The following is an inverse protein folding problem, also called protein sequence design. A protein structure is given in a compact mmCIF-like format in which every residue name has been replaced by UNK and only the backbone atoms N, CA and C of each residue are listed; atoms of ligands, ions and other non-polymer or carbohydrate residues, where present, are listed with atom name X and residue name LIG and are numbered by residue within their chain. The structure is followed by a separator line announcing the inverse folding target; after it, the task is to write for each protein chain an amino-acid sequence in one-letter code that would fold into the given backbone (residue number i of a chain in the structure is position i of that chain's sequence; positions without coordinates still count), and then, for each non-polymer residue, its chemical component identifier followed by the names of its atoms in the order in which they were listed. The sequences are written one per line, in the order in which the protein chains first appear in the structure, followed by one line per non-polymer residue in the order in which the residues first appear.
data_IF_117482413578
#
_entry.id   IF_117482413578
#
_cell.length_a   1.000
_cell.length_b   1.000
_cell.length_c   1.000
_cell.angle_alpha   90.00
_cell.angle_beta   90.00
_cell.angle_gamma   90.00
#
_symmetry.space_group_name_H-M   'P 1'
#
loop_
_entity.id
_entity.type
_entity.pdbx_description
1 polymer ?
#
# COMPACT_ATOMS: atom_id res chain seq x y z
N UNK A 1 7.24 -37.84 33.34
CA UNK A 1 7.68 -37.72 32.15
C UNK A 1 7.43 -35.88 32.13
N UNK A 2 8.66 -35.35 32.27
CA UNK A 2 9.13 -33.55 32.31
C UNK A 2 9.15 -33.03 31.16
N UNK A 3 8.30 -32.48 30.77
CA UNK A 3 8.36 -31.49 29.43
C UNK A 3 8.93 -30.24 29.79
N UNK A 4 10.25 -29.92 29.19
CA UNK A 4 11.23 -29.32 28.72
C UNK A 4 10.43 -28.25 28.10
N UNK A 5 10.56 -27.19 28.93
CA UNK A 5 9.53 -25.90 27.90
C UNK A 5 10.73 -25.02 27.79
N UNK A 6 11.54 -25.45 25.93
CA UNK A 6 12.79 -24.39 26.13
C UNK A 6 12.03 -22.63 25.57
N UNK A 7 12.15 -22.29 26.37
CA UNK A 7 12.01 -20.24 26.23
C UNK A 7 13.24 -19.75 25.12
N UNK A 8 12.39 -19.31 24.14
CA UNK A 8 13.48 -18.77 22.79
C UNK A 8 12.83 -17.28 23.24
N UNK A 9 14.08 -17.01 23.97
CA UNK A 9 14.07 -15.02 23.99
C UNK A 9 14.49 -14.32 22.84
N UNK A 10 13.45 -13.58 22.47
CA UNK A 10 14.17 -12.85 21.42
C UNK A 10 14.61 -11.41 21.97
N UNK A 11 16.05 -11.74 21.65
CA UNK A 11 17.28 -10.20 22.04
C UNK A 11 17.16 -9.26 21.29
N UNK A 12 16.45 -8.14 22.27
CA UNK A 12 16.35 -7.16 21.36
C UNK A 12 18.05 -6.70 21.13
N UNK A 13 17.87 -6.66 20.06
CA UNK A 13 19.64 -6.01 19.22
C UNK A 13 19.11 -4.36 19.54
N UNK A 14 19.83 -3.56 20.56
CA UNK A 14 20.29 -2.00 20.47
C UNK A 14 21.05 -1.52 19.80
N UNK A 15 20.35 -0.92 18.40
CA UNK A 15 21.27 -0.48 17.76
C UNK A 15 22.09 0.88 17.77
N UNK A 16 22.86 0.93 18.41
CA UNK A 16 24.19 1.80 18.69
C UNK A 16 23.91 3.51 17.75
N UNK A 17 23.66 4.18 17.86
CA UNK A 17 24.00 5.36 17.09
C UNK A 17 25.25 5.90 17.08
N UNK A 18 26.57 5.37 15.64
CA UNK A 18 27.19 6.18 15.56
C UNK A 18 27.25 7.76 14.50
N UNK A 19 27.31 9.00 14.82
CA UNK A 19 27.33 9.76 13.64
C UNK A 19 28.79 9.76 13.75
N UNK A 20 29.24 10.17 12.54
CA UNK A 20 30.36 10.75 11.94
C UNK A 20 30.03 12.47 11.56
N UNK A 21 30.89 12.92 12.09
CA UNK A 21 31.23 14.42 11.74
C UNK A 21 32.17 14.83 10.51
N UNK A 22 32.38 14.73 9.34
CA UNK A 22 32.68 15.32 8.43
C UNK A 22 32.01 15.98 7.20
N UNK A 23 32.44 17.24 6.81
CA UNK A 23 33.34 17.80 6.38
C UNK A 23 33.63 17.72 5.03
N UNK A 24 33.85 19.19 4.25
CA UNK A 24 33.99 20.11 3.29
C UNK A 24 32.93 20.09 2.10
N UNK A 25 32.28 20.88 2.09
CA UNK A 25 33.39 22.00 0.62
C UNK A 25 34.03 21.52 -0.11
N UNK A 26 33.09 21.82 -1.52
CA UNK A 26 33.52 22.60 -2.23
C UNK A 26 32.87 23.10 -3.38
N UNK A 27 32.39 24.70 -3.94
CA UNK A 27 32.03 25.20 -5.05
C UNK A 27 32.43 25.02 -6.06
N UNK A 28 31.57 25.26 -7.43
CA UNK A 28 31.75 25.42 -8.28
C UNK A 28 30.27 25.03 -9.55
N UNK A 29 29.64 26.28 -9.68
CA UNK A 29 29.15 26.67 -10.66
C UNK A 29 29.59 26.69 -12.47
N UNK A 30 29.19 27.11 -13.38
CA UNK A 30 29.48 27.73 -14.58
C UNK A 30 28.32 27.95 -15.04
N UNK A 31 27.87 29.27 -15.52
CA UNK A 31 26.84 29.57 -16.45
C UNK A 31 27.59 29.51 -17.61
N UNK A 32 26.58 29.04 -18.94
CA UNK A 32 26.48 30.05 -19.76
C UNK A 32 24.60 29.49 -20.84
N UNK A 33 23.92 30.27 -21.02
CA UNK A 33 23.83 31.29 -21.67
C UNK A 33 24.31 31.22 -23.28
N UNK A 34 22.99 30.99 -23.96
CA UNK A 34 22.84 31.68 -25.27
C UNK A 34 21.59 31.38 -25.42
N UNK A 35 20.32 32.30 -25.86
CA UNK A 35 20.37 33.49 -27.00
C UNK A 35 20.10 32.86 -28.11
N UNK A 36 18.76 33.13 -28.69
CA UNK A 36 18.47 32.92 -30.01
C UNK A 36 17.13 32.77 -30.05
N UNK A 37 16.23 34.64 -30.75
CA UNK A 37 15.11 34.03 -30.76
C UNK A 37 14.36 33.69 -32.06
N UNK A 38 13.25 33.36 -32.50
CA UNK A 38 12.80 33.15 -33.82
C UNK A 38 11.43 32.77 -33.30
N UNK A 39 10.35 34.04 -33.86
CA UNK A 39 8.89 34.03 -34.22
C UNK A 39 8.63 33.41 -35.19
N UNK A 40 7.84 32.72 -35.50
CA UNK A 40 6.85 32.73 -36.54
C UNK A 40 5.63 32.84 -35.91
N UNK A 41 4.64 33.78 -35.99
CA UNK A 41 3.26 34.23 -36.52
C UNK A 41 2.89 33.15 -37.94
N UNK A 42 1.47 32.59 -37.96
CA UNK A 42 0.63 32.14 -39.00
C UNK A 42 0.36 30.91 -38.26
N UNK A 43 -1.18 31.06 -38.33
CA UNK A 43 -2.06 30.90 -39.42
C UNK A 43 -3.59 30.85 -38.66
N UNK A 44 -4.18 31.66 -38.98
CA UNK A 44 -5.96 32.02 -38.89
C UNK A 44 -6.30 31.24 -39.50
N UNK A 45 -7.55 29.84 -39.12
CA UNK A 45 -8.89 29.59 -39.05
C UNK A 45 -9.77 29.73 -38.89
N UNK A 46 -10.26 31.18 -39.94
CA UNK A 46 -11.40 31.18 -40.22
C UNK A 46 -12.34 30.65 -40.98
N UNK A 47 -13.85 30.26 -40.63
CA UNK A 47 -14.85 30.10 -41.61
C UNK A 47 -15.11 28.57 -41.66
N UNK A 48 -15.83 27.76 -41.16
CA UNK A 48 -17.82 27.59 -41.47
C UNK A 48 -18.66 28.01 -40.95
N UNK A 49 -18.87 28.91 -41.43
CA UNK A 49 -20.19 29.13 -40.96
C UNK A 49 -21.31 28.55 -41.26
N UNK A 50 -22.02 26.98 -40.60
CA UNK A 50 -22.55 26.37 -41.03
C UNK A 50 -24.66 26.58 -40.86
N UNK A 51 -25.15 27.62 -41.44
CA UNK A 51 -26.31 27.90 -41.27
C UNK A 51 -27.27 27.32 -41.73
N UNK A 52 -28.36 26.56 -41.29
CA UNK A 52 -29.53 26.33 -41.54
C UNK A 52 -29.45 25.00 -41.86
N UNK A 53 -30.08 24.04 -40.94
CA UNK A 53 -31.33 23.34 -41.34
C UNK A 53 -32.25 23.21 -40.12
N UNK A 54 -33.73 23.43 -39.63
CA UNK A 54 -34.60 24.08 -38.99
C UNK A 54 -35.23 22.32 -39.06
N UNK A 55 -34.70 21.65 -38.39
CA UNK A 55 -35.47 20.19 -38.58
C UNK A 55 -36.85 20.67 -37.32
N UNK A 56 -37.92 20.82 -37.65
CA UNK A 56 -39.25 20.96 -36.98
C UNK A 56 -39.56 19.42 -36.40
N UNK A 57 -40.00 19.05 -35.30
CA UNK A 57 -40.74 17.91 -34.58
C UNK A 57 -39.72 16.68 -34.36
N UNK A 58 -39.45 16.37 -33.19
CA UNK A 58 -39.73 15.22 -32.80
C UNK A 58 -39.70 15.55 -30.93
N UNK A 59 -40.72 15.55 -30.42
CA UNK A 59 -41.11 15.88 -28.85
C UNK A 59 -39.70 14.73 -28.19
N UNK A 60 -38.92 14.89 -27.97
CA UNK A 60 -38.69 13.97 -27.52
C UNK A 60 -38.39 13.80 -25.85
N UNK A 61 -39.48 12.71 -25.67
CA UNK A 61 -40.17 12.72 -24.27
C UNK A 61 -38.99 12.70 -23.41
N UNK A 62 -38.68 13.18 -22.35
CA UNK A 62 -37.76 13.51 -21.58
C UNK A 62 -36.75 12.01 -20.99
N UNK A 63 -36.01 11.53 -22.19
CA UNK A 63 -35.16 10.77 -21.02
C UNK A 63 -35.00 11.37 -20.06
N UNK A 64 -35.11 11.15 -18.79
CA UNK A 64 -34.57 11.92 -17.40
C UNK A 64 -33.20 10.39 -17.52
N UNK A 65 -32.02 11.40 -18.20
CA UNK A 65 -31.11 10.59 -17.66
C UNK A 65 -30.63 10.44 -16.10
N UNK A 66 -31.18 9.23 -15.78
CA UNK A 66 -30.89 9.02 -13.94
C UNK A 66 -29.33 8.40 -14.18
N UNK A 67 -28.56 9.66 -13.75
CA UNK A 67 -26.90 9.94 -13.84
C UNK A 67 -26.78 8.38 -13.30
N UNK A 68 -26.01 7.93 -14.05
CA UNK A 68 -25.11 6.87 -13.59
C UNK A 68 -24.95 7.43 -12.16
N UNK A 69 -25.16 7.18 -11.22
CA UNK A 69 -24.68 7.23 -9.81
C UNK A 69 -23.54 6.07 -9.51
N UNK A 70 -22.31 6.52 -10.32
CA UNK A 70 -21.24 5.14 -9.68
C UNK A 70 -21.79 4.73 -8.17
N UNK A 71 -21.45 2.99 -8.29
CA UNK A 71 -21.90 2.44 -7.42
C UNK A 71 -21.23 2.85 -6.02
N UNK A 72 -21.78 3.34 -5.18
CA UNK A 72 -21.68 3.68 -3.93
C UNK A 72 -20.91 2.44 -3.20
N UNK A 73 -19.32 2.54 -2.71
CA UNK A 73 -19.23 1.92 -2.32
C UNK A 73 -19.32 1.76 -0.76
N UNK A 74 -20.11 -0.01 -0.77
CA UNK A 74 -20.90 -0.69 0.20
C UNK A 74 -20.59 -0.72 2.15
N UNK A 75 -19.27 -0.30 1.96
CA UNK A 75 -17.95 -1.22 2.99
C UNK A 75 -17.65 0.72 3.82
N UNK A 76 -18.94 1.39 3.76
CA UNK A 76 -18.93 2.37 4.91
C UNK A 76 -19.24 2.56 6.66
N UNK A 77 -19.05 1.20 6.81
CA UNK A 77 -18.59 1.07 8.51
C UNK A 77 -18.16 0.06 8.73
N UNK A 78 -17.87 0.20 10.09
CA UNK A 78 -16.67 -0.89 10.83
C UNK A 78 -17.77 -2.55 10.55
N UNK A 79 -18.83 -2.17 11.03
CA UNK A 79 -19.84 -3.70 10.73
C UNK A 79 -19.63 -4.21 9.20
N UNK A 80 -19.65 -3.41 8.36
CA UNK A 80 -19.82 -4.08 6.70
C UNK A 80 -18.86 -4.08 6.09
N UNK A 81 -17.58 -3.52 6.63
CA UNK A 81 -16.27 -3.97 6.67
C UNK A 81 -16.05 -5.54 6.85
N UNK A 82 -16.36 -5.68 8.74
CA UNK A 82 -15.39 -6.59 9.51
C UNK A 82 -16.35 -7.94 8.41
N UNK A 83 -17.71 -7.85 8.80
CA UNK A 83 -19.15 -8.98 8.17
C UNK A 83 -18.44 -9.52 6.52
N UNK A 84 -18.34 -8.36 5.72
CA UNK A 84 -17.94 -9.21 4.42
C UNK A 84 -16.50 -9.83 4.22
N UNK A 85 -15.21 -9.15 5.07
CA UNK A 85 -14.11 -9.75 4.80
C UNK A 85 -14.32 -11.28 5.56
N UNK A 86 -15.23 -11.56 6.87
CA UNK A 86 -15.19 -13.01 7.34
C UNK A 86 -15.46 -14.07 6.44
N UNK A 87 -14.22 -15.12 6.57
CA UNK A 87 -14.47 -16.11 5.86
C UNK A 87 -14.33 -15.87 4.57
N UNK A 88 -12.77 -14.40 3.90
CA UNK A 88 -12.63 -14.47 3.11
C UNK A 88 -10.98 -14.44 3.49
N UNK A 89 -10.29 -15.04 1.97
CA UNK A 89 -8.89 -15.59 1.88
C UNK A 89 -8.49 -14.14 0.50
N UNK A 90 -7.49 -13.17 1.28
CA UNK A 90 -6.63 -12.18 0.80
C UNK A 90 -5.66 -12.63 0.05
N UNK A 91 -5.16 -12.27 -1.31
CA UNK A 91 -4.09 -12.96 -1.57
C UNK A 91 -2.62 -11.57 -2.12
N UNK A 92 -1.87 -11.63 -1.65
CA UNK A 92 -1.34 -10.35 -2.64
C UNK A 92 0.01 -11.49 -3.65
N UNK A 93 -0.02 -11.34 -4.60
CA UNK A 93 1.30 -11.81 -5.44
C UNK A 93 1.76 -11.20 -6.57
N UNK A 94 3.19 -11.31 -7.07
CA UNK A 94 3.17 -10.65 -8.69
C UNK A 94 3.24 -8.86 -7.89
N UNK A 95 2.88 -8.32 -9.57
CA UNK A 95 2.58 -6.68 -9.51
C UNK A 95 1.94 -6.06 -8.25
N UNK A 96 1.09 -6.95 -7.00
CA UNK A 96 0.32 -6.61 -6.58
C UNK A 96 1.16 -6.21 -4.81
N UNK A 97 2.67 -6.88 -5.14
CA UNK A 97 3.87 -7.04 -3.78
C UNK A 97 4.38 -5.52 -4.56
N UNK A 98 4.33 -4.20 -3.43
CA UNK A 98 5.11 -2.91 -3.46
C UNK A 98 6.44 -3.45 -2.93
N UNK A 99 7.10 -1.79 -3.58
CA UNK A 99 8.85 -2.12 -3.35
C UNK A 99 8.93 -2.06 -2.10
N UNK A 100 8.33 -1.47 -0.89
CA UNK A 100 8.59 -1.65 0.77
C UNK A 100 7.36 -1.81 1.30
N UNK A 101 7.29 -3.20 1.10
CA UNK A 101 6.19 -3.50 2.00
C UNK A 101 6.41 -2.82 3.15
N UNK A 102 5.30 -2.71 4.32
CA UNK A 102 5.44 -2.39 6.11
C UNK A 102 6.62 -1.03 6.05
N UNK A 103 6.76 -0.53 4.83
CA UNK A 103 7.69 0.26 4.77
C UNK A 103 8.99 -0.13 4.80
N UNK A 104 9.32 -1.47 4.43
CA UNK A 104 10.81 -1.57 4.08
C UNK A 104 11.00 -1.94 3.19
N UNK A 105 12.15 -1.69 2.61
CA UNK A 105 12.61 -1.82 1.02
C UNK A 105 12.46 -3.78 1.30
N UNK A 106 12.11 -4.05 -0.16
CA UNK A 106 12.33 -5.39 -0.13
C UNK A 106 13.52 -6.49 -0.57
N UNK A 107 14.31 -5.45 -0.73
CA UNK A 107 15.66 -5.72 -1.32
C UNK A 107 16.47 -6.05 -0.22
N UNK A 108 16.56 -5.34 1.18
CA UNK A 108 17.27 -5.46 2.43
C UNK A 108 16.49 -6.97 3.02
N UNK A 109 17.85 -7.20 3.29
CA UNK A 109 18.05 -8.66 4.28
C UNK A 109 17.41 -8.24 5.54
N UNK A 110 16.87 -8.61 6.31
CA UNK A 110 16.40 -8.81 7.78
C UNK A 110 15.74 -10.07 8.40
N UNK A 111 17.08 -10.89 7.99
CA UNK A 111 16.84 -12.58 8.04
C UNK A 111 15.28 -12.87 7.96
N UNK A 112 14.77 -13.50 9.30
CA UNK A 112 13.24 -14.21 9.06
C UNK A 112 12.31 -12.72 8.55
N UNK A 113 12.61 -11.39 9.30
CA UNK A 113 12.07 -10.46 8.92
C UNK A 113 12.17 -10.01 7.37
N UNK A 114 12.72 -10.42 6.08
CA UNK A 114 12.93 -9.65 5.54
C UNK A 114 11.55 -9.87 4.61
N UNK A 115 11.48 -8.64 4.08
CA UNK A 115 9.97 -8.30 3.34
C UNK A 115 10.14 -8.76 1.77
N UNK A 116 10.72 -9.64 1.20
CA UNK A 116 11.20 -10.06 0.22
C UNK A 116 9.88 -10.98 0.15
N UNK A 117 8.69 -10.77 -0.56
CA UNK A 117 7.76 -11.54 -0.49
C UNK A 117 7.51 -12.43 -2.12
N UNK A 118 7.19 -13.46 -2.12
CA UNK A 118 7.03 -14.51 -3.60
C UNK A 118 5.22 -14.18 -3.32
N UNK A 119 4.34 -14.38 -1.95
CA UNK A 119 2.97 -14.31 -2.23
C UNK A 119 3.18 -13.82 -0.58
N UNK A 120 1.64 -13.73 -0.27
CA UNK A 120 1.03 -13.51 1.20
C UNK A 120 -0.40 -13.82 1.01
N UNK A 121 -0.64 -14.77 2.02
CA UNK A 121 -2.24 -15.40 1.99
C UNK A 121 -2.44 -14.82 3.58
N UNK A 122 -3.70 -14.01 3.49
CA UNK A 122 -4.22 -13.80 4.93
C UNK A 122 -5.98 -14.59 4.81
N UNK A 123 -6.36 -15.39 5.78
CA UNK A 123 -7.57 -16.14 5.93
C UNK A 123 -8.07 -15.10 6.89
N UNK A 124 -8.98 -14.35 6.66
CA UNK A 124 -10.33 -13.95 7.23
C UNK A 124 -10.91 -14.66 8.26
N UNK A 125 -10.56 -15.08 9.35
CA UNK A 125 -11.61 -16.26 9.96
C UNK A 125 -12.66 -15.75 11.24
N UNK A 126 -13.45 -16.46 11.69
CA UNK A 126 -14.54 -15.87 12.18
C UNK A 126 -13.99 -15.16 13.22
N UNK A 127 -14.46 -13.85 13.58
CA UNK A 127 -14.09 -12.87 14.54
C UNK A 127 -12.95 -12.20 13.81
N UNK A 128 -12.67 -10.93 14.58
CA UNK A 128 -11.47 -9.74 13.58
C UNK A 128 -10.02 -10.47 14.42
N UNK A 129 -9.44 -11.84 13.49
CA UNK A 129 -8.38 -12.36 13.40
C UNK A 129 -8.14 -12.72 11.89
N UNK A 130 -6.93 -12.07 11.30
CA UNK A 130 -6.38 -13.01 10.11
C UNK A 130 -5.26 -13.62 10.90
N UNK A 131 -5.54 -15.21 9.96
CA UNK A 131 -4.17 -16.06 9.75
C UNK A 131 -3.44 -15.84 8.76
N UNK A 132 -1.81 -15.29 8.58
CA UNK A 132 -1.49 -15.14 7.38
C UNK A 132 0.10 -15.81 7.34
N UNK A 133 -0.33 -16.18 6.11
CA UNK A 133 0.81 -16.97 5.62
C UNK A 133 2.14 -16.48 4.72
N UNK A 134 2.94 -15.95 4.42
CA UNK A 134 3.83 -15.38 3.75
C UNK A 134 4.97 -16.28 3.10
N UNK A 135 4.90 -16.41 2.16
CA UNK A 135 6.06 -17.52 1.22
C UNK A 135 6.67 -15.97 0.94
N UNK A 136 8.18 -16.51 1.22
CA UNK A 136 9.35 -15.29 1.21
C UNK A 136 9.93 -15.40 -0.19
N UNK A 137 9.80 -14.81 -0.69
CA UNK A 137 11.02 -15.05 -2.15
C UNK A 137 12.47 -14.90 -1.98
N UNK A 138 13.39 -15.17 -2.99
CA UNK A 138 14.51 -15.32 -2.78
C UNK A 138 15.57 -13.97 -2.45
N UNK A 139 15.93 -14.00 -1.72
CA UNK A 139 17.06 -12.72 -1.86
C UNK A 139 18.42 -13.41 -2.08
N UNK A 140 18.90 -12.08 -3.45
CA UNK A 140 19.90 -12.47 -3.58
C UNK A 140 21.21 -11.79 -3.57
N UNK A 141 22.02 -11.64 -3.69
CA UNK A 141 23.36 -10.89 -3.20
C UNK A 141 23.62 -9.81 -2.03
N UNK A 142 22.33 -10.68 -0.70
CA UNK A 142 22.69 -9.80 0.71
C UNK A 142 22.83 -10.95 1.64
N UNK A 143 24.10 -11.32 1.75
CA UNK A 143 24.23 -12.49 2.68
C UNK A 143 23.98 -12.32 4.10
N UNK A 144 24.28 -11.09 4.80
CA UNK A 144 24.04 -10.54 5.99
C UNK A 144 23.26 -9.82 6.26
N UNK A 145 22.63 -9.67 7.18
CA UNK A 145 21.58 -8.71 7.92
C UNK A 145 22.26 -7.02 7.34
N UNK A 146 21.36 -6.43 6.71
CA UNK A 146 21.47 -5.19 6.77
C UNK A 146 22.15 -4.94 5.36
N UNK A 147 22.49 -5.91 4.48
CA UNK A 147 22.97 -5.73 3.03
C UNK A 147 21.66 -5.56 2.40
N UNK A 148 22.11 -4.81 1.30
CA UNK A 148 21.28 -4.95 -0.09
C UNK A 148 21.44 -6.02 -1.28
N UNK A 149 20.35 -6.62 -1.54
CA UNK A 149 20.40 -7.20 -2.43
C UNK A 149 19.45 -7.26 -3.65
N UNK A 150 19.26 -8.57 -4.60
CA UNK A 150 17.67 -7.75 -5.56
C UNK A 150 16.67 -9.67 -4.72
N UNK A 151 15.65 -9.22 -4.85
CA UNK A 151 14.23 -9.22 -4.11
C UNK A 151 13.90 -10.77 -5.59
N UNK A 152 13.89 -11.81 -5.55
CA UNK A 152 13.07 -12.66 -6.70
C UNK A 152 11.83 -13.48 -6.13
N UNK A 153 10.80 -12.16 -6.31
CA UNK A 153 9.71 -12.82 -5.97
C UNK A 153 8.78 -14.44 -6.79
N UNK A 154 9.75 -14.74 -7.44
CA UNK A 154 9.45 -15.88 -8.24
C UNK A 154 9.28 -17.29 -7.90
N UNK A 155 10.48 -16.96 -6.96
CA UNK A 155 11.43 -18.02 -6.47
C UNK A 155 10.62 -18.48 -4.50
N UNK A 156 10.47 -19.35 -4.16
CA UNK A 156 9.99 -19.31 -2.72
C UNK A 156 11.42 -19.79 -2.00
N UNK A 157 11.50 -19.22 -1.26
CA UNK A 157 12.59 -19.29 -0.18
C UNK A 157 12.12 -20.26 1.43
N UNK A 158 11.45 -19.39 1.94
CA UNK A 158 10.72 -20.02 3.23
C UNK A 158 9.27 -19.58 2.90
N UNK A 159 8.36 -19.86 3.81
CA UNK A 159 7.06 -19.92 4.43
C UNK A 159 6.96 -19.73 5.91
N UNK A 160 6.57 -18.46 6.16
CA UNK A 160 6.39 -18.28 7.42
C UNK A 160 4.49 -18.16 7.85
N UNK A 161 4.33 -18.66 9.12
CA UNK A 161 2.88 -18.49 9.36
C UNK A 161 2.66 -17.71 10.75
N UNK A 162 1.86 -16.84 11.19
CA UNK A 162 1.45 -16.05 12.66
C UNK A 162 -0.19 -16.04 12.33
N UNK A 163 -0.32 -16.06 13.38
CA UNK A 163 -2.07 -15.68 13.38
C UNK A 163 -2.16 -14.56 14.13
N UNK A 164 -2.79 -13.28 13.64
CA UNK A 164 -3.40 -12.19 14.38
C UNK A 164 -4.12 -12.70 15.71
N UNK A 165 -4.04 -11.74 17.20
CA UNK A 165 -4.82 -12.12 18.11
C UNK A 165 -6.50 -11.08 18.06
N UNK A 166 -5.64 -10.01 17.08
CA UNK A 166 -6.74 -8.71 16.85
C UNK A 166 -6.62 -7.94 15.60
N UNK A 167 -7.46 -7.35 15.13
CA UNK A 167 -8.00 -7.24 13.70
C UNK A 167 -8.76 -5.84 13.89
N UNK A 168 -8.23 -5.08 14.67
CA UNK A 168 -9.20 -3.58 14.54
C UNK A 168 -8.79 -2.67 13.32
N UNK A 169 -10.40 -2.44 13.15
CA UNK A 169 -11.01 -1.42 12.19
C UNK A 169 -11.60 -0.57 12.67
N UNK A 170 -11.05 0.92 12.16
CA UNK A 170 -11.61 2.11 13.17
C UNK A 170 -11.52 3.10 11.93
N UNK A 171 -12.42 4.52 12.50
CA UNK A 171 -12.32 5.55 11.46
C UNK A 171 -12.71 5.44 9.97
N UNK A 172 -13.66 4.99 9.76
CA UNK A 172 -14.34 4.55 8.45
C UNK A 172 -14.69 5.57 8.36
N UNK A 173 -14.39 6.06 7.04
CA UNK A 173 -14.87 7.36 6.11
C UNK A 173 -16.40 7.09 5.54
N UNK A 174 -17.29 7.97 5.67
CA UNK A 174 -18.56 8.06 5.36
C UNK A 174 -18.55 7.80 3.67
N UNK A 175 -17.74 7.33 2.99
CA UNK A 175 -17.56 6.87 1.36
C UNK A 175 -17.07 5.68 1.44
N UNK A 176 -16.77 5.36 2.15
CA UNK A 176 -15.84 3.61 2.20
C UNK A 176 -14.40 3.78 1.10
N UNK A 177 -13.67 4.91 1.32
CA UNK A 177 -12.31 5.33 0.76
C UNK A 177 -11.73 5.35 1.20
N UNK A 178 -11.38 5.11 2.73
CA UNK A 178 -10.46 4.43 3.89
C UNK A 178 -10.95 4.18 5.34
N UNK A 179 -10.64 3.19 5.71
CA UNK A 179 -10.21 3.06 7.25
C UNK A 179 -8.99 2.82 7.80
N UNK A 180 -8.73 3.18 9.25
CA UNK A 180 -7.51 2.72 9.77
C UNK A 180 -7.78 1.21 10.23
N UNK A 181 -6.53 0.25 9.94
CA UNK A 181 -6.06 -1.11 10.52
C UNK A 181 -5.28 -1.13 10.85
N UNK A 182 -5.54 -1.74 12.22
CA UNK A 182 -4.48 -2.21 12.89
C UNK A 182 -4.38 -3.87 13.65
N UNK A 183 -3.20 -4.49 12.71
CA UNK A 183 -3.42 -5.66 13.23
C UNK A 183 -2.48 -6.45 14.14
N UNK A 184 -2.81 -7.01 15.33
CA UNK A 184 -1.90 -7.19 16.50
C UNK A 184 -1.42 -9.02 16.81
N UNK A 185 -0.34 -8.94 16.42
CA UNK A 185 0.13 -10.37 16.28
C UNK A 185 1.24 -10.53 18.11
N UNK A 186 1.55 -11.58 17.87
CA UNK A 186 2.37 -12.11 19.02
C UNK A 186 3.88 -11.30 18.63
N UNK A 187 3.76 -10.32 19.30
CA UNK A 187 5.29 -9.77 19.57
C UNK A 187 5.49 -8.76 18.85
N UNK A 188 4.51 -8.70 17.84
CA UNK A 188 4.61 -6.53 17.15
C UNK A 188 2.92 -6.36 16.72
N UNK A 189 3.26 -5.38 16.13
CA UNK A 189 2.03 -4.67 15.02
C UNK A 189 2.36 -4.23 13.96
N UNK A 190 1.37 -4.29 13.63
CA UNK A 190 1.02 -3.84 12.16
C UNK A 190 -0.19 -2.50 11.86
N UNK A 191 -0.05 -1.66 12.23
CA UNK A 191 -1.34 0.01 11.58
C UNK A 191 -0.88 0.23 10.42
N UNK A 192 -1.99 1.22 9.98
CA UNK A 192 -2.08 2.44 8.91
C UNK A 192 -3.59 2.40 8.38
N UNK A 193 -3.71 2.19 6.94
CA UNK A 193 -5.29 2.33 6.42
C UNK A 193 -5.21 1.77 5.19
N UNK A 194 -6.57 1.73 5.08
CA UNK A 194 -6.89 0.53 3.87
C UNK A 194 -7.87 0.72 3.18
N UNK A 195 -8.17 0.16 2.27
CA UNK A 195 -9.73 0.43 1.39
C UNK A 195 -10.23 -0.89 0.54
N UNK A 196 -11.49 -1.20 0.66
CA UNK A 196 -11.89 -2.34 -0.14
C UNK A 196 -12.74 -1.37 -1.14
N UNK A 197 -12.51 -2.09 -2.55
CA UNK A 197 -12.65 -1.61 -3.71
C UNK A 197 -14.26 -1.63 -3.18
N UNK A 198 -15.12 -1.14 -4.37
CA UNK A 198 -16.84 -0.98 -4.22
C UNK A 198 -17.14 -2.61 -5.07
N UNK A 199 -16.75 -3.30 -5.64
CA UNK A 199 -16.63 -4.65 -6.22
C UNK A 199 -16.36 -5.70 -5.05
N UNK A 200 -15.77 -5.13 -4.08
CA UNK A 200 -15.44 -6.00 -2.95
C UNK A 200 -13.84 -6.91 -3.34
N UNK A 201 -13.74 -6.86 -4.55
CA UNK A 201 -12.54 -7.70 -4.78
C UNK A 201 -11.33 -7.47 -4.80
N UNK A 202 -11.11 -6.11 -3.98
CA UNK A 202 -9.62 -6.14 -4.36
C UNK A 202 -9.34 -5.00 -2.93
N UNK A 203 -8.72 -5.78 -1.85
CA UNK A 203 -8.37 -4.91 -0.75
C UNK A 203 -6.97 -4.01 -0.59
N UNK A 204 -6.71 -2.76 -0.85
CA UNK A 204 -5.54 -1.78 -0.91
C UNK A 204 -4.80 -1.75 0.58
N UNK A 205 -4.22 -2.65 1.46
CA UNK A 205 -3.41 -1.95 2.66
C UNK A 205 -2.18 -1.29 3.07
N UNK A 206 -2.04 -0.33 2.97
CA UNK A 206 -1.03 0.52 3.60
C UNK A 206 -0.36 0.28 4.75
N UNK A 207 0.37 -0.54 4.83
CA UNK A 207 0.33 -0.61 6.81
C UNK A 207 2.32 -0.55 6.72
N UNK A 208 2.15 -0.40 8.17
CA UNK A 208 3.29 -0.49 9.01
C UNK A 208 4.20 -0.97 10.08
N UNK A 209 5.06 -1.14 10.64
CA UNK A 209 5.15 -1.35 11.78
C UNK A 209 5.21 -0.20 13.16
N UNK A 210 4.17 -0.90 14.29
CA UNK A 210 3.23 0.17 15.36
C UNK A 210 4.45 1.05 15.24
N UNK A 211 4.47 2.65 15.83
CA UNK A 211 5.49 3.30 16.45
C UNK A 211 6.93 3.66 14.94
N UNK A 212 6.50 2.95 14.03
CA UNK A 212 7.64 3.50 13.07
C UNK A 212 7.08 4.78 12.60
N UNK A 213 6.01 4.80 11.85
CA UNK A 213 5.24 5.05 10.89
C UNK A 213 4.24 6.67 11.39
N UNK A 214 4.28 7.69 10.61
CA UNK A 214 3.70 8.83 10.98
C UNK A 214 2.77 9.17 9.90
N UNK A 215 1.82 9.94 9.49
CA UNK A 215 0.94 10.29 8.22
C UNK A 215 0.48 8.82 7.91
N UNK A 216 0.39 7.98 8.39
CA UNK A 216 -0.25 6.24 7.70
C UNK A 216 -1.63 6.60 8.05
N UNK A 217 -2.34 7.13 8.58
CA UNK A 217 -3.64 6.99 9.22
C UNK A 217 -4.57 8.06 7.78
N UNK A 218 -6.47 7.48 7.49
CA UNK A 218 -7.11 7.88 6.95
C UNK A 218 -7.48 9.50 7.24
N UNK A 219 -7.11 9.84 8.73
CA UNK A 219 -7.00 11.29 9.08
C UNK A 219 -5.95 12.21 8.08
N UNK A 220 -4.77 11.59 7.85
CA UNK A 220 -3.62 12.37 7.08
C UNK A 220 -3.60 12.00 5.29
N UNK A 221 -4.78 11.24 4.98
CA UNK A 221 -4.70 11.22 3.40
C UNK A 221 -5.38 9.93 3.49
N UNK A 222 -5.78 9.62 1.83
CA UNK A 222 -6.25 8.36 1.31
C UNK A 222 -5.21 7.61 1.10
N UNK A 223 -5.27 5.89 0.83
CA UNK A 223 -4.67 5.03 0.73
C UNK A 223 -3.71 5.23 -0.08
N UNK A 224 -2.49 4.98 0.03
CA UNK A 224 -1.21 5.41 -1.44
C UNK A 224 -0.73 7.14 -1.34
N UNK A 225 -1.40 8.16 -0.08
CA UNK A 225 -0.79 9.12 -0.33
C UNK A 225 0.15 9.87 0.15
N UNK A 226 0.79 10.42 -0.24
CA UNK A 226 2.60 10.51 0.00
C UNK A 226 2.38 11.75 1.38
N UNK A 227 3.45 11.69 2.68
CA UNK A 227 3.54 12.33 3.18
C UNK A 227 3.68 11.40 4.79
N UNK A 228 3.60 10.32 4.42
CA UNK A 228 3.90 9.32 5.16
C UNK A 228 5.50 9.96 5.78
N UNK A 229 5.98 9.83 7.37
CA UNK A 229 7.17 9.84 7.45
C UNK A 229 7.75 8.29 8.33
N UNK A 230 8.87 7.51 8.09
CA UNK A 230 9.07 6.48 8.70
C UNK A 230 10.32 6.76 9.69
N UNK A 231 10.30 6.84 10.89
CA UNK A 231 11.20 7.18 11.79
C UNK A 231 11.48 8.57 11.68
N UNK A 232 10.93 9.22 11.48
CA UNK A 232 11.12 10.91 11.37
C UNK A 232 11.47 11.34 10.09
N UNK A 233 12.12 10.60 8.90
CA UNK A 233 12.29 10.96 7.83
C UNK A 233 11.02 10.52 6.62
N UNK A 234 10.90 10.90 5.63
CA UNK A 234 9.94 11.63 4.60
C UNK A 234 9.81 10.15 3.92
N UNK A 235 9.07 9.12 3.91
CA UNK A 235 9.17 7.76 3.34
C UNK A 235 8.63 8.12 1.36
N UNK A 236 10.10 7.68 0.89
CA UNK A 236 9.83 7.84 -0.79
C UNK A 236 9.43 6.13 -1.27
N UNK A 237 9.12 5.50 -0.69
CA UNK A 237 8.71 3.97 -1.47
C UNK A 237 7.63 4.06 -1.49
N UNK A 238 6.73 2.97 -1.81
CA UNK A 238 5.54 1.93 -2.01
C UNK A 238 5.46 1.00 -0.95
N UNK A 239 4.20 1.31 -0.17
CA UNK A 239 3.84 0.26 1.14
C UNK A 239 2.58 0.09 0.54
N UNK A 240 1.63 0.38 -0.59
CA UNK A 240 0.56 0.14 -0.08
C UNK A 240 0.66 -1.31 -1.33
N UNK A 241 0.28 -2.38 -0.38
CA UNK A 241 -0.22 -4.11 -0.74
C UNK A 241 -1.43 -3.98 -1.36
N UNK A 242 -1.77 -4.66 -2.42
CA UNK A 242 -2.68 -5.03 -3.15
C UNK A 242 -3.37 -6.52 -3.23
N UNK A 243 -4.36 -6.78 -2.29
CA UNK A 243 -5.08 -8.24 -2.11
C UNK A 243 -6.06 -8.48 -2.72
N UNK A 244 -6.01 -9.32 -4.03
CA UNK A 244 -7.67 -10.04 -4.52
C UNK A 244 -7.92 -10.72 -3.10
N UNK A 245 -9.25 -10.15 -3.37
CA UNK A 245 -10.31 -11.06 -2.16
C UNK A 245 -11.26 -11.76 -2.52
N UNK A 246 -11.40 -13.04 -2.19
CA UNK A 246 -12.37 -14.20 -2.59
C UNK A 246 -12.61 -14.81 -1.33
N UNK A 247 -13.27 -15.40 -1.88
CA UNK A 247 -14.41 -16.72 -0.92
C UNK A 247 -13.66 -17.87 -0.47
N UNK A 248 -13.19 -18.08 0.58
CA UNK A 248 -12.63 -19.36 1.27
C UNK A 248 -13.28 -20.53 0.63
N UNK A 249 -12.30 -21.00 -0.05
CA UNK A 249 -13.15 -22.74 -0.69
C UNK A 249 -13.42 -23.63 0.78
#
# INVERSE_FOLDING_TARGET
MRSTLTRITFGLAALGLLVFVAGCSDDSTPTNKDTGPDQKVGDMAVGDTATGDTATGDTATGDTATGDTAPSNPYTSVSAITTYLEGKTLTMSGSNIPSHPLGYDQNTNFGQATQCYSKVTIKSTSGPKFSTTSDLGTLTGAPNTGDTGTCDNGTVSTTLTFDSTVVAIENVKSDGSCFDVTVTYTGFKQEGRAMLSADGKTLRMELYFEGQATGHRCADGAVGASGVTLNGNAFSGNSVQVYDVTVTP
#
